data_IF_247487335905
#
_entry.id   IF_247487335905
#
_cell.length_a   1.000
_cell.length_b   1.000
_cell.length_c   1.000
_cell.angle_alpha   90.00
_cell.angle_beta   90.00
_cell.angle_gamma   90.00
#
_symmetry.space_group_name_H-M   'P 1'
#
loop_
_entity.id
_entity.type
_entity.pdbx_description
1 polymer ?
#
# COMPACT_ATOMS: atom_id res chain seq x y z
N UNK A 1 0.51 -10.05 -17.46
CA UNK A 1 -0.59 -9.74 -17.34
C UNK A 1 -0.75 -8.32 -17.10
N UNK A 2 -1.99 -7.61 -18.16
CA UNK A 2 -2.11 -6.14 -18.09
C UNK A 2 -3.40 -6.66 -16.30
N UNK A 3 -3.38 -5.83 -15.26
CA UNK A 3 -4.10 -5.48 -14.19
C UNK A 3 -5.00 -4.76 -14.28
N UNK A 4 -6.21 -5.62 -14.53
CA UNK A 4 -7.73 -5.14 -15.49
C UNK A 4 -8.37 -4.46 -14.08
N UNK A 5 -7.64 -3.94 -13.01
CA UNK A 5 -8.47 -3.61 -11.77
C UNK A 5 -9.04 -2.49 -12.00
N UNK A 6 -9.75 -1.48 -11.98
CA UNK A 6 -10.38 -0.27 -11.38
C UNK A 6 -9.75 0.53 -11.05
N UNK A 7 -9.24 -0.01 -9.77
CA UNK A 7 -8.72 1.00 -8.61
C UNK A 7 -7.46 0.22 -8.08
N UNK A 8 -6.55 0.97 -7.69
CA UNK A 8 -5.21 -0.37 -6.98
C UNK A 8 -5.54 0.10 -5.46
N UNK A 9 -6.07 -0.66 -4.03
CA UNK A 9 -6.44 -0.69 -2.94
C UNK A 9 -5.54 -0.81 -2.19
N UNK A 10 -5.88 -0.39 -0.75
CA UNK A 10 -4.67 -0.92 0.36
C UNK A 10 -5.82 -1.72 1.04
N UNK A 11 -5.42 -3.38 1.72
CA UNK A 11 -6.09 -4.05 2.69
C UNK A 11 -5.54 -3.70 4.08
N UNK A 12 -6.30 -4.53 4.92
CA UNK A 12 -6.53 -4.11 6.07
C UNK A 12 -7.47 -4.30 7.03
N UNK A 13 -7.66 -3.88 7.97
CA UNK A 13 -8.97 -3.90 9.28
C UNK A 13 -9.04 -2.32 8.88
N UNK A 14 -10.31 -1.98 9.02
CA UNK A 14 -10.72 -0.45 9.21
C UNK A 14 -9.58 0.57 9.88
N UNK A 15 -9.38 0.13 10.81
CA UNK A 15 -7.91 0.80 11.66
C UNK A 15 -6.72 1.11 11.15
N UNK A 16 -6.54 -0.04 10.50
CA UNK A 16 -4.98 -0.01 9.30
C UNK A 16 -5.58 1.01 8.28
N UNK A 17 -6.38 0.79 7.65
CA UNK A 17 -7.13 1.37 6.52
C UNK A 17 -6.87 3.09 6.87
N UNK A 18 -7.89 3.13 7.90
CA UNK A 18 -7.67 4.65 8.44
C UNK A 18 -6.29 5.11 8.35
N UNK A 19 -5.14 4.64 8.97
CA UNK A 19 -4.29 5.03 9.45
C UNK A 19 -3.74 5.22 7.75
N UNK A 20 -3.48 4.31 7.01
CA UNK A 20 -2.95 4.35 5.76
C UNK A 20 -3.30 5.64 4.83
N UNK A 21 -4.60 5.74 5.08
CA UNK A 21 -5.51 6.97 3.99
C UNK A 21 -4.69 8.24 5.05
N UNK A 22 -4.53 8.35 6.30
CA UNK A 22 -4.51 9.69 6.90
C UNK A 22 -2.88 10.13 6.94
N UNK A 23 -1.85 9.15 6.65
CA UNK A 23 -0.69 8.76 6.58
C UNK A 23 0.07 9.55 5.15
N UNK A 24 -1.15 8.85 4.21
CA UNK A 24 -0.97 9.15 2.55
C UNK A 24 -1.44 10.40 2.22
N UNK A 25 -2.26 10.70 2.80
CA UNK A 25 -2.70 12.07 2.74
C UNK A 25 -1.73 13.57 3.34
N UNK A 26 -1.57 13.49 4.12
CA UNK A 26 -0.32 14.12 5.02
C UNK A 26 1.17 14.42 4.01
N UNK A 27 1.17 12.90 3.61
CA UNK A 27 2.62 12.93 2.68
C UNK A 27 2.46 13.18 1.28
N UNK A 28 0.64 14.12 1.07
CA UNK A 28 0.45 14.99 -0.20
C UNK A 28 0.09 13.96 -1.16
N UNK A 29 -0.12 12.43 -0.81
CA UNK A 29 -0.58 11.53 -1.95
C UNK A 29 -1.92 11.64 -2.38
N UNK A 30 -2.61 11.54 -3.80
CA UNK A 30 -3.95 11.76 -4.17
C UNK A 30 -4.43 10.64 -3.91
N UNK A 31 -4.42 9.97 -3.04
CA UNK A 31 -5.20 8.79 -2.62
C UNK A 31 -6.34 8.89 -2.12
N UNK A 32 -7.53 8.36 -2.92
CA UNK A 32 -9.06 8.20 -2.91
C UNK A 32 -9.36 7.17 -2.15
N UNK A 33 -10.75 7.51 -1.43
CA UNK A 33 -11.88 5.96 -1.15
C UNK A 33 -12.42 5.44 -2.27
N UNK A 34 -12.45 4.55 -2.19
CA UNK A 34 -13.26 3.37 -3.04
C UNK A 34 -14.08 2.69 -1.49
N UNK A 35 -15.16 3.17 -1.24
CA UNK A 35 -16.45 3.17 0.02
C UNK A 35 -15.51 3.33 1.08
N UNK A 36 -14.87 1.62 1.61
CA UNK A 36 -13.77 1.76 3.12
C UNK A 36 -12.16 1.72 2.41
N UNK A 37 -12.48 0.98 1.49
CA UNK A 37 -10.81 1.33 0.91
C UNK A 37 -9.99 2.29 0.69
N UNK A 38 -8.52 2.51 1.09
CA UNK A 38 -7.90 3.43 0.87
C UNK A 38 -7.51 3.29 -0.66
N UNK A 39 -7.45 3.69 -1.98
CA UNK A 39 -6.59 3.83 -3.06
C UNK A 39 -6.41 4.51 -4.06
N UNK A 40 -5.86 3.71 -5.59
CA UNK A 40 -5.95 5.08 -6.57
C UNK A 40 -6.39 4.09 -7.66
N UNK A 41 -6.77 5.48 -8.80
CA UNK A 41 -7.36 5.47 -9.78
C UNK A 41 -6.41 4.20 -10.78
N UNK A 42 -6.91 3.50 -11.82
CA UNK A 42 -6.41 2.77 -12.70
C UNK A 42 -4.85 3.49 -13.24
N UNK A 43 -5.62 4.61 -13.71
CA UNK A 43 -4.27 5.38 -14.12
C UNK A 43 -3.20 5.86 -13.70
N UNK A 44 -3.00 6.22 -11.83
CA UNK A 44 -2.40 5.89 -11.18
C UNK A 44 -1.76 5.03 -10.31
N UNK A 45 -0.93 4.06 -11.65
CA UNK A 45 -0.29 3.13 -11.15
C UNK A 45 0.92 3.14 -10.08
N UNK A 46 1.59 4.71 -10.93
CA UNK A 46 3.01 4.51 -10.17
C UNK A 46 2.72 5.29 -8.89
N UNK A 47 1.99 6.38 -8.96
CA UNK A 47 1.50 6.92 -7.37
C UNK A 47 1.18 5.72 -6.45
N UNK A 48 0.54 4.93 -6.84
CA UNK A 48 0.35 3.50 -6.17
C UNK A 48 1.43 3.27 -5.57
N UNK A 49 2.63 2.75 -6.48
CA UNK A 49 3.68 2.31 -6.23
C UNK A 49 4.47 2.85 -5.39
N UNK A 50 4.70 4.17 -5.88
CA UNK A 50 5.27 5.16 -4.50
C UNK A 50 4.10 5.10 -3.31
N UNK A 51 2.97 5.24 -2.98
CA UNK A 51 2.56 5.28 -1.85
C UNK A 51 2.73 3.92 -1.35
N UNK A 52 2.74 2.37 -2.05
CA UNK A 52 3.46 1.31 -1.47
C UNK A 52 4.53 1.52 -0.75
N UNK A 53 5.57 2.25 -1.48
CA UNK A 53 6.87 2.37 -1.22
C UNK A 53 6.91 3.42 0.57
N UNK A 54 6.19 4.66 0.12
CA UNK A 54 5.90 5.15 0.98
C UNK A 54 5.50 4.64 2.48
N UNK A 55 4.27 3.72 2.85
CA UNK A 55 3.70 2.73 3.57
C UNK A 55 5.06 1.68 3.98
N UNK A 56 5.60 1.20 3.21
CA UNK A 56 6.37 0.32 3.61
C UNK A 56 7.53 1.19 4.61
N UNK A 57 8.19 2.07 3.77
CA UNK A 57 9.45 2.86 4.90
C UNK A 57 9.32 3.17 5.84
N UNK A 58 8.16 3.88 6.13
CA UNK A 58 7.25 4.36 7.43
C UNK A 58 7.24 3.30 7.92
N UNK A 59 7.12 1.95 7.83
CA UNK A 59 6.12 0.87 8.82
C UNK A 59 4.98 1.86 9.21
N UNK A 60 4.30 2.23 8.34
CA UNK A 60 2.42 2.43 8.89
C UNK A 60 2.26 1.31 9.25
N UNK A 61 0.97 1.25 10.36
CA UNK A 61 0.34 0.80 10.54
C UNK A 61 -0.69 -0.10 9.72
N UNK A 62 -0.33 -1.18 9.46
CA UNK A 62 -0.72 -2.50 8.45
C UNK A 62 -0.13 -2.34 6.98
N UNK A 63 0.89 -1.92 6.92
CA UNK A 63 1.93 -2.06 5.93
C UNK A 63 2.25 -3.77 5.37
N UNK A 64 2.21 -4.29 6.60
CA UNK A 64 2.38 -6.02 6.31
C UNK A 64 1.00 -6.52 5.55
N UNK A 65 0.03 -5.98 5.77
CA UNK A 65 -1.35 -6.43 4.78
C UNK A 65 -1.00 -6.25 3.58
N UNK A 66 -0.32 -5.57 3.19
CA UNK A 66 0.08 -5.09 1.78
C UNK A 66 1.47 -6.18 0.94
N UNK A 67 1.63 -7.47 1.88
CA UNK A 67 2.75 -8.25 1.39
C UNK A 67 2.46 -8.43 -0.20
N UNK A 68 1.40 -8.88 -0.79
CA UNK A 68 1.44 -9.19 -2.00
C UNK A 68 1.57 -8.06 -3.00
N UNK A 69 0.99 -6.86 -2.26
CA UNK A 69 1.25 -5.56 -3.55
C UNK A 69 2.71 -5.14 -3.56
N UNK A 70 2.96 -5.15 -2.28
CA UNK A 70 4.62 -5.03 -2.25
C UNK A 70 5.91 -5.87 -2.76
N UNK A 71 5.40 -7.00 -2.55
CA UNK A 71 6.32 -8.45 -3.97
C UNK A 71 5.86 -8.12 -4.85
N UNK A 72 5.07 -7.59 -5.42
CA UNK A 72 4.75 -7.60 -6.84
C UNK A 72 5.15 -6.41 -7.93
N UNK A 73 5.04 -5.35 -6.89
CA UNK A 73 5.78 -3.88 -7.50
C UNK A 73 6.64 -3.70 -7.37
N UNK A 74 8.07 -4.77 -6.99
CA UNK A 74 8.95 -4.82 -6.40
C UNK A 74 9.42 -3.60 -5.42
N UNK A 75 8.88 -3.36 -4.52
CA UNK A 75 8.99 -2.50 -3.33
C UNK A 75 10.01 -3.21 -2.07
N UNK A 76 9.55 -4.37 -2.03
CA UNK A 76 10.80 -5.03 -1.76
C UNK A 76 10.62 -6.19 -2.05
N UNK A 77 11.90 -7.50 -1.70
CA UNK A 77 12.03 -8.89 -1.45
C UNK A 77 11.28 -9.73 -0.85
N UNK A 78 11.03 -10.95 -0.91
CA UNK A 78 10.18 -11.57 0.24
C UNK A 78 11.07 -11.74 1.71
N UNK A 79 12.46 -12.14 1.78
CA UNK A 79 13.49 -11.67 2.46
C UNK A 79 13.69 -10.67 3.59
N UNK A 80 13.79 -9.42 2.26
CA UNK A 80 13.37 -7.99 2.95
C UNK A 80 12.05 -7.67 3.32
N UNK A 81 10.49 -8.80 3.63
CA UNK A 81 9.44 -8.58 4.15
C UNK A 81 9.80 -9.09 5.62
N UNK A 82 10.06 -10.31 4.96
CA UNK A 82 10.20 -11.32 6.24
C UNK A 82 10.88 -10.40 7.52
N UNK A 83 12.48 -9.58 6.97
CA UNK A 83 13.05 -9.22 7.77
C UNK A 83 12.71 -7.97 8.63
N UNK A 84 11.70 -7.13 8.02
CA UNK A 84 10.76 -5.97 8.15
C UNK A 84 9.27 -6.92 9.55
N UNK A 85 9.14 -8.07 8.93
CA UNK A 85 8.44 -8.25 10.09
C UNK A 85 8.69 -8.98 11.06
N UNK A 86 10.07 -8.97 11.28
CA UNK A 86 11.05 -9.58 12.50
C UNK A 86 10.63 -11.12 12.15
N UNK A 87 10.04 -11.94 11.37
CA UNK A 87 9.97 -13.34 11.14
C UNK A 87 11.48 -13.66 10.81
N UNK A 88 11.98 -14.42 11.59
CA UNK A 88 13.40 -15.38 11.54
C UNK A 88 13.16 -16.84 11.29
#
# INVERSE_FOLDING_TARGET
>A
MDDDRAYFLFDGDLDQMGTIYTALREAGFPVVKNNVYPGFARDQKEEYKEALAFVFEHRTNGWWSQEDDLIKYGVCTQPEFDQALGRR
#
